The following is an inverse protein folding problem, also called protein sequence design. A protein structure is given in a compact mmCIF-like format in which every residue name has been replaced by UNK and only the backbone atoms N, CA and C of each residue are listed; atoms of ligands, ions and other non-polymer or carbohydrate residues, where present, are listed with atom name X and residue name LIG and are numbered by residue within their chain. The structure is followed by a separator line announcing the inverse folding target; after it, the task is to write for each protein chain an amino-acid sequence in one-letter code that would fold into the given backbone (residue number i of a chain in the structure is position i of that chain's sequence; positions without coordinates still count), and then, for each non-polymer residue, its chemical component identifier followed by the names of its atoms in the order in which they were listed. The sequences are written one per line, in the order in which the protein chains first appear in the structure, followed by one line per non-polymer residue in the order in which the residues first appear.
data_IF_397698050893
#
_entry.id   IF_397698050893
#
_cell.length_a   1.000
_cell.length_b   1.000
_cell.length_c   1.000
_cell.angle_alpha   90.00
_cell.angle_beta   90.00
_cell.angle_gamma   90.00
#
_symmetry.space_group_name_H-M   'P 1'
#
loop_
_entity.id
_entity.type
_entity.pdbx_description
1 polymer ?
#
# COMPACT_ATOMS: atom_id res chain seq x y z
N UNK A 1 2.16 -17.46 -2.83
CA UNK A 1 3.20 -17.87 -1.44
C UNK A 1 2.65 -17.67 -0.40
N UNK A 2 2.94 -17.30 1.03
CA UNK A 2 2.25 -16.95 2.03
C UNK A 2 3.20 -15.33 2.20
N UNK A 3 1.41 -14.44 2.68
CA UNK A 3 1.64 -12.81 2.36
C UNK A 3 1.43 -12.41 3.77
N UNK A 4 1.98 -11.23 3.97
CA UNK A 4 1.49 -10.57 5.62
C UNK A 4 -0.03 -9.89 5.22
N UNK A 5 -0.50 -9.59 3.97
CA UNK A 5 -1.71 -9.27 4.14
C UNK A 5 -1.66 -8.14 4.53
N UNK A 6 -0.80 -7.14 5.56
CA UNK A 6 -1.25 -5.74 5.34
C UNK A 6 -0.01 -5.27 5.06
N UNK A 7 0.35 -4.47 4.34
CA UNK A 7 1.88 -3.81 4.07
C UNK A 7 1.99 -2.13 4.54
N UNK A 8 1.05 -2.05 5.94
CA UNK A 8 1.59 -0.75 6.71
C UNK A 8 2.88 -0.74 6.94
N UNK A 9 3.49 0.32 6.87
CA UNK A 9 5.01 0.19 7.19
C UNK A 9 5.22 0.45 8.43
N UNK A 10 4.24 0.32 9.55
CA UNK A 10 4.57 0.35 10.65
C UNK A 10 4.94 -1.02 11.68
N UNK A 11 4.11 -2.27 10.85
CA UNK A 11 4.79 -3.45 10.85
C UNK A 11 5.78 -4.00 10.39
N UNK A 12 6.64 -3.08 9.77
CA UNK A 12 8.29 -3.65 9.14
C UNK A 12 9.13 -2.76 10.86
N UNK A 13 10.03 -3.83 11.26
CA UNK A 13 10.50 -2.87 12.82
C UNK A 13 11.98 -3.18 11.80
N UNK A 14 12.67 -2.29 11.97
CA UNK A 14 14.10 -2.53 12.04
C UNK A 14 14.64 -2.42 13.21
N UNK A 15 15.79 -3.74 13.50
CA UNK A 15 16.08 -3.66 14.53
C UNK A 15 17.74 -3.57 14.93
N UNK A 16 18.53 -2.18 13.86
CA UNK A 16 19.61 -2.30 12.99
C UNK A 16 20.30 -3.51 12.39
N UNK A 17 19.79 -4.57 12.38
CA UNK A 17 20.37 -5.53 11.64
C UNK A 17 19.17 -6.50 10.78
N UNK A 18 18.08 -6.19 10.84
CA UNK A 18 16.98 -7.46 10.06
C UNK A 18 15.54 -6.54 10.21
N UNK A 19 15.35 -6.48 9.35
CA UNK A 19 13.81 -6.15 9.51
C UNK A 19 12.51 -7.05 10.16
N UNK A 20 12.00 -7.38 10.90
CA UNK A 20 10.92 -7.95 11.38
C UNK A 20 9.50 -7.38 11.54
N UNK A 21 8.69 -8.55 10.67
CA UNK A 21 7.12 -8.39 10.43
C UNK A 21 6.51 -8.32 11.92
N UNK A 22 5.74 -7.61 12.21
CA UNK A 22 5.07 -8.11 13.48
C UNK A 22 3.20 -7.57 12.61
N UNK A 23 2.18 -7.81 13.39
CA UNK A 23 0.69 -7.72 13.10
C UNK A 23 0.18 -8.47 11.71
N UNK A 24 0.31 -9.93 12.35
CA UNK A 24 0.08 -10.87 11.51
C UNK A 24 -1.63 -11.68 11.10
N UNK A 25 -2.49 -10.31 11.64
CA UNK A 25 -3.91 -11.10 11.63
C UNK A 25 -4.56 -10.97 10.33
N UNK A 26 -3.89 -11.02 9.53
CA UNK A 26 -4.64 -10.41 7.62
C UNK A 26 -3.43 -11.68 7.23
N UNK A 27 -2.58 -12.31 7.51
CA UNK A 27 -1.57 -12.80 7.30
C UNK A 27 -2.12 -14.15 6.70
N UNK A 28 -1.46 -14.86 4.81
CA UNK A 28 -2.62 -15.90 4.19
C UNK A 28 -1.95 -16.27 3.27
N UNK A 29 -2.96 -16.62 2.53
CA UNK A 29 -2.45 -17.26 1.22
C UNK A 29 -2.36 -15.95 0.29
N UNK A 30 -1.05 -15.76 -0.70
CA UNK A 30 -1.27 -14.31 -1.20
C UNK A 30 -0.38 -14.74 -2.45
N UNK A 31 -0.24 -13.53 -3.51
CA UNK A 31 0.78 -13.51 -4.54
C UNK A 31 2.08 -12.14 -4.56
N UNK A 32 2.72 -12.11 -5.21
CA UNK A 32 4.19 -11.34 -4.79
C UNK A 32 3.70 -10.29 -5.12
N UNK A 33 2.66 -9.96 -6.28
CA UNK A 33 2.04 -8.29 -6.51
C UNK A 33 1.18 -8.00 -6.40
N UNK A 34 0.11 -8.42 -5.55
CA UNK A 34 -0.60 -8.43 -4.50
C UNK A 34 0.07 -7.69 -3.12
N UNK A 35 0.89 -8.14 -2.85
CA UNK A 35 1.99 -8.09 -1.22
C UNK A 35 2.70 -6.38 -1.59
N UNK A 36 3.22 -6.06 -2.66
CA UNK A 36 4.14 -5.04 -2.89
C UNK A 36 2.97 -3.78 -3.48
N UNK A 37 1.81 -4.08 -3.94
CA UNK A 37 0.56 -3.28 -4.32
C UNK A 37 0.43 -2.63 -2.98
N UNK A 38 0.05 -3.52 -1.78
CA UNK A 38 -0.13 -3.23 -0.96
C UNK A 38 0.72 -2.08 -0.25
N UNK A 39 2.09 -2.74 0.22
CA UNK A 39 3.12 -1.48 0.75
C UNK A 39 3.13 -0.43 0.35
N UNK A 40 2.69 -0.25 -1.28
CA UNK A 40 2.72 1.13 -1.71
C UNK A 40 1.54 1.84 -2.02
N UNK A 41 0.45 0.77 -1.53
CA UNK A 41 -0.82 1.86 -1.97
C UNK A 41 -1.19 2.41 -0.33
N UNK A 42 -0.50 1.64 0.49
CA UNK A 42 -1.36 1.66 2.13
C UNK A 42 -1.13 3.43 2.58
N UNK A 43 -1.78 3.72 3.45
CA UNK A 43 -1.87 5.16 3.69
C UNK A 43 -0.61 5.43 4.11
N UNK A 44 0.44 4.46 4.71
CA UNK A 44 1.24 4.66 5.56
C UNK A 44 2.63 4.92 4.85
N UNK A 45 2.56 4.91 3.63
CA UNK A 45 3.57 4.42 2.41
C UNK A 45 4.03 5.95 2.22
N UNK A 46 2.88 7.27 2.08
CA UNK A 46 3.06 8.22 1.77
C UNK A 46 2.42 9.61 2.98
N UNK A 47 1.84 8.96 4.06
CA UNK A 47 1.46 9.77 5.07
C UNK A 47 2.07 8.90 6.53
N UNK A 48 2.44 9.68 7.30
CA UNK A 48 3.28 11.00 7.69
C UNK A 48 4.48 10.97 7.15
N UNK A 49 5.68 10.21 6.76
CA UNK A 49 6.66 9.92 6.07
C UNK A 49 6.81 8.82 4.94
N UNK A 50 6.58 9.67 3.75
CA UNK A 50 6.40 9.09 2.55
C UNK A 50 8.19 8.46 2.30
N UNK A 51 8.47 7.47 1.69
CA UNK A 51 9.29 6.98 0.58
C UNK A 51 9.06 6.46 -0.40
N UNK A 52 10.07 6.76 -1.32
CA UNK A 52 9.97 6.41 -2.54
C UNK A 52 9.74 5.32 -2.93
N UNK A 53 8.33 4.82 -3.16
CA UNK A 53 7.51 3.68 -3.68
C UNK A 53 7.71 3.37 -5.35
N UNK A 54 8.50 4.15 -6.27
CA UNK A 54 9.03 3.48 -7.39
C UNK A 54 10.79 3.04 -6.84
N UNK A 55 11.12 4.09 -6.17
CA UNK A 55 12.87 2.90 -6.09
C UNK A 55 12.52 1.48 -5.59
N UNK A 56 11.61 1.26 -4.42
CA UNK A 56 11.38 0.51 -3.41
C UNK A 56 10.93 -0.86 -4.49
N UNK A 57 9.74 -0.71 -5.71
CA UNK A 57 9.08 -1.16 -6.45
C UNK A 57 10.58 -1.70 -7.16
N UNK A 58 11.46 -1.39 -8.00
CA UNK A 58 12.52 -1.08 -8.55
C UNK A 58 13.55 -2.37 -8.31
N UNK A 59 13.71 -2.21 -6.72
CA UNK A 59 14.34 -4.01 -6.02
C UNK A 59 13.88 -5.20 -6.45
N UNK A 60 12.51 -5.35 -7.09
CA UNK A 60 12.05 -6.51 -7.38
C UNK A 60 11.93 -6.76 -8.97
N UNK A 61 12.68 -7.41 -9.08
CA UNK A 61 12.68 -8.27 -10.65
C UNK A 61 10.79 -9.15 -10.77
N UNK A 62 10.38 -7.89 -11.39
CA UNK A 62 9.00 -8.56 -11.75
C UNK A 62 8.95 -8.92 -13.28
N UNK A 63 8.01 -10.08 -13.28
CA UNK A 63 7.94 -10.93 -14.62
C UNK A 63 7.19 -9.54 -15.50
N UNK A 64 6.60 -9.87 -16.67
CA UNK A 64 5.63 -9.31 -17.55
C UNK A 64 4.54 -9.39 -17.08
N UNK A 65 3.84 -10.99 -16.27
CA UNK A 65 2.68 -11.29 -15.77
C UNK A 65 2.72 -10.36 -14.31
N UNK A 66 3.62 -10.22 -13.46
CA UNK A 66 3.31 -9.40 -12.68
C UNK A 66 3.66 -8.13 -12.45
N UNK A 67 4.26 -7.92 -13.33
CA UNK A 67 3.69 -6.36 -13.76
C UNK A 67 2.57 -5.88 -14.05
N UNK A 68 1.80 -6.79 -14.63
CA UNK A 68 0.43 -6.17 -15.21
C UNK A 68 -0.42 -6.74 -14.16
N UNK A 69 -0.50 -7.30 -13.47
CA UNK A 69 -0.91 -7.93 -11.95
C UNK A 69 -0.63 -7.02 -10.68
N UNK A 70 0.20 -6.46 -10.61
CA UNK A 70 0.77 -4.94 -9.74
C UNK A 70 -0.31 -3.74 -10.12
N UNK A 71 0.20 -3.57 -11.55
CA UNK A 71 -0.71 -2.82 -11.73
C UNK A 71 -2.44 -2.44 -11.56
N UNK A 72 -3.08 -3.70 -11.62
CA UNK A 72 -4.16 -3.91 -11.39
C UNK A 72 -4.44 -4.27 -9.86
N UNK A 73 -3.76 -4.87 -9.06
CA UNK A 73 -3.70 -4.70 -7.62
C UNK A 73 -3.47 -3.17 -7.08
N UNK A 74 -2.74 -2.19 -7.62
CA UNK A 74 -2.68 -0.91 -7.31
C UNK A 74 -3.85 0.12 -7.33
N UNK A 75 -4.48 -0.15 -8.71
CA UNK A 75 -5.52 0.49 -8.80
C UNK A 75 -7.47 0.34 -7.78
N UNK A 76 -6.97 -1.54 -7.80
CA UNK A 76 -7.86 -1.93 -6.40
C UNK A 76 -7.70 -1.67 -5.04
N UNK A 77 -6.32 -1.62 -4.48
CA UNK A 77 -6.28 -1.22 -3.29
C UNK A 77 -5.99 0.19 -3.09
N UNK A 78 -6.16 1.00 -4.09
CA UNK A 78 -5.89 2.66 -4.01
C UNK A 78 -7.34 3.10 -4.01
N UNK A 79 -8.71 2.01 -4.49
CA UNK A 79 -9.88 2.59 -4.63
C UNK A 79 -10.18 1.81 -3.13
N UNK A 80 -9.86 0.80 -2.26
CA UNK A 80 -9.91 0.23 -1.36
C UNK A 80 -10.18 1.41 0.32
N UNK A 81 -8.16 1.92 0.21
CA UNK A 81 -7.69 2.37 0.42
C UNK A 81 -9.05 4.23 0.71
N UNK A 82 -9.32 4.30 -0.41
CA UNK A 82 -10.21 5.29 -0.45
C UNK A 82 -11.83 5.53 0.10
N UNK A 83 -12.29 3.94 0.14
CA UNK A 83 -13.60 3.51 0.90
C UNK A 83 -13.03 3.59 2.44
N UNK A 84 -12.18 3.22 2.67
CA UNK A 84 -12.01 2.81 3.84
C UNK A 84 -11.53 4.66 4.90
N UNK A 85 -10.71 5.32 4.20
CA UNK A 85 -10.50 6.58 3.96
C UNK A 85 -11.87 7.17 4.38
N UNK A 86 -13.08 7.60 3.54
CA UNK A 86 -14.20 7.67 3.30
C UNK A 86 -14.89 7.56 4.23
N UNK A 87 -14.87 6.07 5.40
CA UNK A 87 -15.47 6.41 6.27
C UNK A 87 -14.97 6.49 7.59
N UNK A 88 -13.86 7.44 7.79
CA UNK A 88 -13.31 7.41 9.23
C UNK A 88 -14.40 8.15 9.71
N UNK A 89 -13.95 7.96 10.70
CA UNK A 89 -15.31 9.15 12.04
C UNK A 89 -14.60 10.35 12.18
N UNK A 90 -15.60 11.53 12.03
CA UNK A 90 -15.01 12.64 11.58
C UNK A 90 -14.62 13.17 12.92
N UNK A 91 -15.23 12.27 13.93
CA UNK A 91 -15.21 13.14 15.27
C UNK A 91 -13.94 12.82 16.10
N UNK A 92 -13.05 11.69 15.74
CA UNK A 92 -12.03 11.11 16.33
C UNK A 92 -11.22 10.64 14.62
N UNK A 93 -10.59 11.32 14.13
CA UNK A 93 -9.91 11.06 12.83
C UNK A 93 -8.61 9.93 13.19
N UNK A 94 -8.61 8.93 12.15
CA UNK A 94 -7.08 8.47 11.96
C UNK A 94 -6.19 9.02 11.58
N UNK A 95 -6.75 9.45 10.65
CA UNK A 95 -5.62 9.80 9.40
C UNK A 95 -5.22 11.45 9.60
N UNK A 96 -4.51 12.12 8.71
CA UNK A 96 -4.60 13.79 8.83
C UNK A 96 -5.43 14.14 7.95
N UNK A 97 -6.22 15.19 7.98
CA UNK A 97 -7.19 16.28 7.33
C UNK A 97 -6.60 16.56 5.66
N UNK A 98 -7.69 15.74 5.09
CA UNK A 98 -7.40 16.21 3.37
C UNK A 98 -6.51 14.78 2.97
N UNK A 99 -6.78 13.66 3.66
CA UNK A 99 -6.47 12.44 3.24
C UNK A 99 -6.53 11.14 2.67
N UNK A 100 -8.54 11.52 2.61
CA UNK A 100 -9.06 10.99 1.96
C UNK A 100 -9.17 11.64 0.62
N UNK A 101 -8.99 13.19 0.21
CA UNK A 101 -9.04 13.95 -1.03
C UNK A 101 -7.62 13.51 -1.77
N UNK A 102 -6.68 13.11 -1.34
CA UNK A 102 -5.40 12.91 -1.19
C UNK A 102 -5.72 11.56 -2.46
N UNK A 103 -5.88 10.50 -1.61
CA UNK A 103 -6.36 8.75 -2.00
C UNK A 103 -7.11 8.84 -3.22
N UNK A 104 -7.98 9.67 -3.11
CA UNK A 104 -8.70 10.15 -4.42
C UNK A 104 -8.00 10.57 -5.98
N UNK A 105 -7.30 11.34 -5.17
CA UNK A 105 -6.44 11.91 -6.35
C UNK A 105 -5.33 10.79 -6.61
N UNK A 106 -5.13 9.95 -6.05
CA UNK A 106 -4.16 8.47 -6.26
C UNK A 106 -4.68 7.71 -7.23
N UNK A 107 -5.89 7.75 -7.04
CA UNK A 107 -7.23 6.63 -7.72
C UNK A 107 -7.37 6.79 -9.13
N UNK A 108 -7.49 8.24 -9.16
CA UNK A 108 -7.78 9.22 -10.95
C UNK A 108 -6.11 8.88 -11.14
N UNK A 109 -5.02 8.84 -10.76
CA UNK A 109 -3.43 8.67 -11.40
C UNK A 109 -3.28 7.62 -11.85
N UNK A 110 -3.70 6.94 -11.10
CA UNK A 110 -3.77 5.50 -11.42
C UNK A 110 -4.98 4.45 -12.41
N UNK A 111 -6.11 5.30 -12.99
CA UNK A 111 -7.41 4.93 -13.80
C UNK A 111 -6.54 5.50 -14.82
N UNK A 112 -6.06 6.84 -14.89
CA UNK A 112 -5.51 8.11 -15.73
C UNK A 112 -4.35 6.68 -17.05
N UNK A 113 -3.63 5.86 -16.19
CA UNK A 113 -2.11 5.15 -16.21
C UNK A 113 -1.09 6.20 -16.03
N UNK A 114 -1.47 7.53 -15.57
CA UNK A 114 -0.62 8.20 -15.25
C UNK A 114 0.35 7.66 -13.66
N UNK A 115 0.88 6.96 -13.41
CA UNK A 115 1.68 6.56 -12.24
C UNK A 115 1.88 5.11 -12.07
#
# INVERSE_FOLDING_TARGET
MFGAGDGNSANYLWDGHRVRVVDLEESGRSDRAYELAEIVEHVSAWVPRPFDTAAFLRRFPLTPAESARLRECRILLALVWLSLLAGDDPAHPRNPPGTAERQARRLLRRLDGAG
#
